data_IF_760101325267
#
_entry.id   IF_760101325267
#
_cell.length_a   1.000
_cell.length_b   1.000
_cell.length_c   1.000
_cell.angle_alpha   90.00
_cell.angle_beta   90.00
_cell.angle_gamma   90.00
#
_symmetry.space_group_name_H-M   'P 1'
#
loop_
_entity.id
_entity.type
_entity.pdbx_description
1 polymer ?
#
# COMPACT_ATOMS: atom_id res chain seq x y z
N UNK A 1 -21.65 -1.32 -13.79
CA UNK A 1 -20.31 -1.23 -13.28
C UNK A 1 -20.03 0.34 -13.13
N UNK A 2 -20.02 0.76 -11.80
CA UNK A 2 -20.27 1.82 -11.89
C UNK A 2 -18.84 2.79 -10.96
N UNK A 3 -18.05 2.59 -11.19
CA UNK A 3 -16.79 3.66 -10.88
C UNK A 3 -16.76 4.99 -10.26
N UNK A 4 -17.69 5.12 -9.42
CA UNK A 4 -17.90 6.87 -9.37
C UNK A 4 -16.64 7.39 -8.64
N UNK A 5 -16.21 8.34 -9.57
CA UNK A 5 -15.57 9.13 -8.61
C UNK A 5 -16.24 10.60 -7.44
N UNK A 6 -16.37 10.26 -6.29
CA UNK A 6 -16.89 11.37 -5.38
C UNK A 6 -15.91 13.20 -5.46
N UNK A 7 -16.40 13.88 -6.10
CA UNK A 7 -15.47 15.09 -5.88
C UNK A 7 -15.99 16.12 -4.45
N UNK A 8 -15.45 15.94 -3.57
CA UNK A 8 -15.82 16.75 -2.31
C UNK A 8 -15.05 17.71 -2.61
N UNK A 9 -15.84 19.25 -1.95
CA UNK A 9 -15.69 20.59 -2.31
C UNK A 9 -14.33 21.40 -1.24
N UNK A 10 -13.09 21.41 -2.11
CA UNK A 10 -11.86 21.67 -1.30
C UNK A 10 -11.39 20.51 -0.68
N UNK A 11 -11.08 19.29 -1.12
CA UNK A 11 -10.56 18.03 -0.70
C UNK A 11 -10.22 17.14 -2.28
N UNK A 12 -10.52 17.84 -3.08
CA UNK A 12 -10.39 17.08 -4.17
C UNK A 12 -11.39 15.52 -4.64
N UNK A 13 -11.18 14.94 -6.06
CA UNK A 13 -11.97 13.91 -6.38
C UNK A 13 -10.86 12.47 -5.94
N UNK A 14 -12.24 11.95 -5.76
CA UNK A 14 -11.82 10.87 -4.56
C UNK A 14 -12.49 9.33 -5.86
N UNK A 15 -11.77 7.86 -5.86
CA UNK A 15 -12.21 7.16 -6.77
C UNK A 15 -12.52 5.91 -5.57
N UNK A 16 -14.16 6.17 -5.87
CA UNK A 16 -14.89 5.34 -4.92
C UNK A 16 -14.85 3.60 -5.83
N UNK A 17 -14.51 2.39 -5.23
CA UNK A 17 -14.54 1.63 -5.79
C UNK A 17 -14.54 0.86 -6.72
N UNK A 18 -13.52 1.81 -7.80
CA UNK A 18 -12.67 1.06 -8.99
C UNK A 18 -12.41 -0.26 -8.07
N UNK A 19 -12.43 -1.56 -8.98
CA UNK A 19 -12.04 -3.02 -8.73
C UNK A 19 -10.65 -2.54 -9.39
N UNK A 20 -9.38 -1.91 -8.66
CA UNK A 20 -8.41 -1.66 -8.86
C UNK A 20 -7.65 -2.79 -9.96
N UNK A 21 -7.49 -1.90 -11.27
CA UNK A 21 -7.13 -2.46 -12.20
C UNK A 21 -5.70 -3.18 -12.32
N UNK A 22 -5.29 -2.67 -11.49
CA UNK A 22 -4.13 -3.63 -10.73
C UNK A 22 -4.36 -5.07 -11.05
N UNK A 23 -2.77 -5.74 -11.75
CA UNK A 23 -3.60 -6.85 -11.73
C UNK A 23 -3.60 -7.87 -10.49
N UNK A 24 -4.52 -8.24 -9.82
CA UNK A 24 -4.68 -8.98 -8.88
C UNK A 24 -4.34 -10.05 -9.32
N UNK A 25 -4.23 -10.78 -10.17
CA UNK A 25 -3.57 -12.00 -10.97
C UNK A 25 -2.37 -12.30 -10.53
N UNK A 26 -1.41 -10.94 -10.13
CA UNK A 26 -0.05 -11.49 -9.36
C UNK A 26 -0.22 -11.70 -8.13
N UNK A 27 -1.59 -11.40 -7.48
CA UNK A 27 -1.28 -11.65 -5.92
C UNK A 27 -1.66 -13.07 -5.50
N UNK A 28 -1.84 -14.24 -6.73
CA UNK A 28 -1.71 -15.84 -6.27
C UNK A 28 -0.51 -16.48 -6.81
N UNK A 29 0.59 -15.54 -6.82
CA UNK A 29 1.57 -16.09 -6.78
C UNK A 29 2.12 -16.77 -5.45
N UNK A 30 2.26 -17.66 -5.38
CA UNK A 30 2.48 -18.71 -4.16
C UNK A 30 3.87 -18.23 -3.01
N UNK A 31 3.75 -18.39 -2.01
CA UNK A 31 4.57 -18.16 -1.05
C UNK A 31 6.15 -17.86 -1.34
N UNK A 32 6.68 -17.86 -2.47
CA UNK A 32 7.74 -17.40 -3.11
C UNK A 32 7.99 -15.76 -3.70
N UNK A 33 6.65 -15.75 -3.99
CA UNK A 33 6.50 -14.33 -4.38
C UNK A 33 6.75 -12.89 -3.69
N UNK A 34 6.92 -13.21 -2.36
CA UNK A 34 6.88 -12.41 -1.19
C UNK A 34 8.33 -12.62 -0.28
N UNK A 35 9.46 -11.57 0.14
CA UNK A 35 9.92 -12.18 0.89
C UNK A 35 9.66 -10.91 2.11
N UNK A 36 9.90 -11.17 3.08
CA UNK A 36 9.84 -10.41 4.62
C UNK A 36 10.92 -9.68 4.53
N UNK A 37 10.74 -8.29 4.91
CA UNK A 37 12.03 -7.51 5.52
C UNK A 37 11.77 -7.04 7.26
N UNK A 38 11.08 -6.94 7.42
CA UNK A 38 10.57 -6.98 8.81
C UNK A 38 9.07 -6.97 9.04
N UNK A 39 8.27 -7.46 10.36
CA UNK A 39 6.92 -6.66 10.82
C UNK A 39 7.01 -6.52 12.44
N UNK A 40 7.11 -5.69 12.87
CA UNK A 40 6.99 -5.69 13.93
C UNK A 40 6.19 -4.48 14.87
N UNK A 41 5.81 -4.40 15.89
CA UNK A 41 5.04 -3.20 16.73
C UNK A 41 5.91 -2.07 16.66
N UNK A 42 5.48 -0.81 16.74
CA UNK A 42 6.27 -0.02 16.38
C UNK A 42 5.87 1.39 17.15
N UNK A 43 6.04 1.68 18.81
CA UNK A 43 5.90 2.63 19.59
C UNK A 43 6.36 3.80 19.22
N UNK A 44 7.39 4.35 18.35
CA UNK A 44 8.32 5.56 18.07
C UNK A 44 8.09 5.40 16.48
N UNK A 45 8.45 6.74 16.26
CA UNK A 45 8.78 7.32 14.86
C UNK A 45 7.56 8.18 14.54
N UNK A 46 7.61 9.44 14.43
CA UNK A 46 6.20 10.17 14.17
C UNK A 46 5.60 10.19 12.93
N UNK A 47 6.65 9.20 11.58
CA UNK A 47 5.98 9.35 10.65
C UNK A 47 4.47 8.33 10.30
N UNK A 48 4.05 7.29 10.95
CA UNK A 48 3.60 6.24 11.33
C UNK A 48 1.92 7.13 12.01
N UNK A 49 2.09 7.20 13.06
CA UNK A 49 0.99 8.38 13.85
C UNK A 49 0.99 9.39 12.74
N UNK A 50 1.62 10.26 12.10
CA UNK A 50 0.90 11.48 10.87
C UNK A 50 0.02 9.96 10.14
N UNK A 51 0.35 9.47 9.33
CA UNK A 51 -0.34 8.85 8.31
C UNK A 51 -1.33 8.10 9.25
N UNK A 52 -1.61 8.14 9.82
CA UNK A 52 -2.51 6.72 10.30
C UNK A 52 -3.48 7.95 11.46
N UNK A 53 -3.19 8.67 11.82
CA UNK A 53 -3.73 9.90 12.79
C UNK A 53 -3.84 9.51 14.38
N UNK A 54 -2.76 8.70 14.29
CA UNK A 54 -3.17 8.20 15.88
C UNK A 54 -2.10 8.99 16.61
N UNK A 55 -2.42 8.79 17.90
CA UNK A 55 -1.93 9.53 18.78
C UNK A 55 -0.59 8.77 19.38
N UNK A 56 0.45 9.47 19.84
CA UNK A 56 1.98 9.39 19.67
C UNK A 56 2.00 8.43 20.72
N UNK A 57 1.20 8.16 21.82
CA UNK A 57 1.38 7.26 23.03
C UNK A 57 0.93 5.71 22.58
N UNK A 58 0.35 5.74 21.26
CA UNK A 58 -0.73 4.03 20.63
C UNK A 58 0.87 3.70 20.33
N UNK A 59 0.68 2.70 20.09
CA UNK A 59 1.71 1.18 19.52
C UNK A 59 0.82 1.48 17.93
N UNK A 60 1.59 1.38 16.65
CA UNK A 60 0.99 0.68 15.38
C UNK A 60 2.00 -0.83 14.82
N UNK A 61 1.34 -1.42 14.15
CA UNK A 61 1.95 -2.35 13.45
C UNK A 61 2.55 -1.97 12.17
N UNK A 62 3.95 -2.51 11.86
CA UNK A 62 4.81 -2.14 10.26
C UNK A 62 5.21 -3.04 10.21
N UNK A 63 4.45 -4.02 8.17
CA UNK A 63 5.15 -4.73 8.18
C UNK A 63 5.91 -4.44 6.36
N UNK A 64 7.20 -4.69 6.33
CA UNK A 64 7.77 -4.56 5.17
C UNK A 64 8.35 -5.39 4.38
N UNK A 65 7.95 -5.46 2.89
CA UNK A 65 8.24 -6.89 2.26
C UNK A 65 8.42 -6.22 0.90
N UNK A 66 9.05 -7.27 -0.20
CA UNK A 66 9.39 -7.19 -1.11
C UNK A 66 8.82 -7.87 -1.96
N UNK A 67 7.81 -7.89 -3.14
CA UNK A 67 6.93 -8.47 -3.80
C UNK A 67 7.87 -8.72 -4.82
N UNK A 68 7.73 -10.17 -5.49
CA UNK A 68 8.26 -10.92 -6.92
C UNK A 68 7.55 -11.22 -7.55
N UNK A 69 7.76 -11.34 -9.18
CA UNK A 69 7.86 -11.98 -10.08
C UNK A 69 8.82 -12.96 -10.28
N UNK A 70 8.90 -14.37 -10.21
CA UNK A 70 9.81 -15.17 -9.61
C UNK A 70 11.00 -14.74 -8.95
N UNK A 71 12.15 -14.47 -9.56
CA UNK A 71 13.14 -13.75 -8.62
C UNK A 71 13.23 -12.68 -8.97
N UNK A 72 12.31 -11.42 -9.50
CA UNK A 72 12.88 -10.25 -9.78
C UNK A 72 11.75 -9.72 -8.59
N UNK A 73 12.19 -8.76 -7.91
CA UNK A 73 11.35 -7.56 -7.22
C UNK A 73 10.47 -6.70 -8.25
N UNK A 74 9.48 -6.74 -8.00
CA UNK A 74 8.35 -5.57 -8.62
C UNK A 74 8.10 -4.35 -7.74
N UNK A 75 7.72 -5.07 -6.43
CA UNK A 75 7.27 -3.85 -5.74
C UNK A 75 8.21 -4.06 -4.43
N UNK A 76 8.60 -2.59 -3.53
CA UNK A 76 8.97 -2.89 -1.89
C UNK A 76 8.05 -1.79 -1.53
N UNK A 77 6.99 -2.68 -0.24
CA UNK A 77 6.10 -2.13 0.23
C UNK A 77 6.03 -1.82 1.93
N UNK A 78 6.18 -0.62 2.36
CA UNK A 78 5.85 0.13 3.64
C UNK A 78 5.12 0.07 4.25
N UNK A 79 4.26 -0.68 5.36
CA UNK A 79 2.63 -0.91 5.06
C UNK A 79 2.55 -0.31 6.91
N UNK A 80 1.52 0.34 7.12
CA UNK A 80 1.32 0.84 8.57
C UNK A 80 -0.17 0.36 9.03
N UNK A 81 -0.43 -0.23 9.89
CA UNK A 81 -1.83 -1.04 10.27
C UNK A 81 -2.41 0.21 11.76
N UNK A 82 -3.48 0.61 11.53
CA UNK A 82 -3.94 0.78 12.72
C UNK A 82 -4.24 0.00 14.00
N UNK A 83 -4.21 0.22 15.01
CA UNK A 83 -4.23 -1.04 16.12
C UNK A 83 -5.39 -1.12 16.51
N UNK A 84 -6.85 -0.44 16.02
CA UNK A 84 -8.11 -0.43 16.37
C UNK A 84 -8.91 -1.39 15.06
N UNK A 85 -7.70 -1.46 14.58
CA UNK A 85 -8.42 -2.43 12.86
C UNK A 85 -7.60 -3.57 13.03
N UNK A 86 -6.48 -3.64 13.09
CA UNK A 86 -5.47 -5.13 12.98
C UNK A 86 -4.62 -4.76 14.49
N UNK A 87 -5.46 -5.40 15.87
CA UNK A 87 -5.10 -5.73 17.23
C UNK A 87 -3.40 -6.29 16.85
N UNK A 88 -3.48 -7.45 15.45
CA UNK A 88 -2.47 -8.18 15.40
C UNK A 88 -2.36 -7.89 14.05
N UNK A 89 -0.86 -8.46 13.70
CA UNK A 89 -0.43 -8.56 12.51
C UNK A 89 0.18 -10.03 12.12
N UNK A 90 -0.47 -11.30 12.10
CA UNK A 90 0.48 -12.05 11.80
C UNK A 90 0.61 -12.95 10.46
N UNK A 91 1.18 -13.62 10.43
CA UNK A 91 2.06 -14.04 9.42
C UNK A 91 0.81 -14.81 8.14
N UNK A 92 -0.48 -14.65 8.10
CA UNK A 92 -1.44 -14.94 7.35
C UNK A 92 -1.75 -13.39 6.42
N UNK A 93 -0.91 -12.19 7.27
CA UNK A 93 -1.35 -11.07 6.41
C UNK A 93 -0.06 -10.90 5.21
N UNK A 94 1.15 -11.84 5.19
CA UNK A 94 2.34 -11.26 5.10
C UNK A 94 2.37 -11.45 3.05
N UNK A 95 1.23 -12.15 2.81
CA UNK A 95 1.43 -12.69 1.35
C UNK A 95 0.14 -11.95 0.49
N UNK A 96 -0.43 -11.65 1.40
CA UNK A 96 -2.25 -10.97 1.02
C UNK A 96 -1.78 -9.45 0.47
N UNK A 97 -2.89 -9.23 -0.67
CA UNK A 97 -2.83 -7.89 -1.33
C UNK A 97 -3.87 -7.32 -0.25
N UNK A 98 -3.56 -5.83 -0.30
CA UNK A 98 -4.14 -4.94 0.70
C UNK A 98 -5.54 -4.77 1.39
N UNK A 99 -6.09 -4.78 -0.07
CA UNK A 99 -7.81 -4.86 -0.07
C UNK A 99 -8.08 -5.82 0.69
N UNK A 100 -7.37 -7.32 0.16
CA UNK A 100 -7.57 -8.51 0.77
C UNK A 100 -8.10 -8.86 2.23
N UNK A 101 -6.96 -7.71 2.61
CA UNK A 101 -6.42 -7.81 4.31
C UNK A 101 -7.15 -7.37 5.09
N UNK A 102 -7.82 -5.87 4.51
CA UNK A 102 -8.88 -4.95 5.03
C UNK A 102 -10.42 -5.92 4.96
N UNK A 103 -10.78 -6.48 4.11
CA UNK A 103 -11.95 -7.39 3.56
C UNK A 103 -11.91 -8.60 4.73
N UNK A 104 -10.69 -9.39 5.12
CA UNK A 104 -10.57 -10.51 5.64
C UNK A 104 -10.48 -9.68 6.76
N UNK A 105 -9.99 -9.03 7.66
CA UNK A 105 -10.38 -8.36 8.77
C UNK A 105 -11.79 -7.83 9.10
N UNK A 106 -12.55 -7.69 8.44
CA UNK A 106 -14.26 -7.29 8.47
C UNK A 106 -14.76 -6.34 8.17
N UNK A 107 -13.77 -5.52 6.97
CA UNK A 107 -14.06 -4.23 6.87
C UNK A 107 -14.10 -4.27 4.73
N UNK A 108 -15.19 -4.84 4.32
CA UNK A 108 -14.59 -5.66 2.72
C UNK A 108 -15.29 -3.95 2.16
N UNK A 109 -15.68 -3.08 2.65
CA UNK A 109 -16.21 -1.35 1.65
C UNK A 109 -14.79 -0.52 2.62
N UNK A 110 -13.85 -0.13 1.56
CA UNK A 110 -13.29 1.05 2.11
C UNK A 110 -13.01 2.06 0.89
N UNK A 111 -12.90 3.15 1.13
CA UNK A 111 -12.74 3.95 0.24
C UNK A 111 -10.99 3.94 0.24
N UNK A 112 -10.80 4.20 -0.76
CA UNK A 112 -8.95 4.17 -0.97
C UNK A 112 -8.59 5.24 -1.72
N UNK A 113 -7.54 6.18 -1.07
CA UNK A 113 -7.30 7.15 -1.84
C UNK A 113 -5.54 6.98 -2.11
N UNK A 114 -5.13 7.23 -3.33
CA UNK A 114 -3.82 7.52 -3.66
C UNK A 114 -2.92 8.23 -4.46
N UNK A 115 -1.95 8.59 -3.91
CA UNK A 115 -0.98 9.45 -4.17
C UNK A 115 0.14 8.95 -5.03
N UNK A 116 0.08 9.31 -6.64
CA UNK A 116 1.42 8.34 -7.38
C UNK A 116 2.79 10.00 -7.53
N UNK A 117 3.73 9.07 -7.30
CA UNK A 117 4.78 10.45 -7.55
C UNK A 117 6.35 9.60 -8.36
N UNK A 118 6.69 10.35 -9.13
CA UNK A 118 7.83 10.27 -9.69
C UNK A 118 9.36 10.50 -8.90
N UNK A 119 10.16 9.37 -8.48
CA UNK A 119 11.40 9.67 -7.88
C UNK A 119 12.50 9.16 -8.26
N UNK A 120 13.73 9.78 -7.54
CA UNK A 120 15.18 9.02 -7.96
C UNK A 120 15.21 8.04 -6.37
N UNK A 121 15.40 6.57 -7.19
CA UNK A 121 15.79 5.63 -6.21
C UNK A 121 16.55 6.02 -4.82
N UNK A 122 16.61 5.70 -3.44
CA UNK A 122 17.15 6.05 -2.57
C UNK A 122 18.49 4.51 -2.51
N UNK A 123 19.58 4.58 -2.01
CA UNK A 123 20.39 3.33 -1.90
C UNK A 123 19.69 2.31 -0.66
N UNK A 124 18.91 2.63 0.02
CA UNK A 124 18.29 1.45 0.69
C UNK A 124 17.21 0.30 -0.05
N UNK A 125 16.21 1.72 -1.05
CA UNK A 125 15.47 1.08 -1.81
C UNK A 125 15.80 0.69 -2.99
N UNK A 126 17.16 1.02 -3.64
CA UNK A 126 17.26 0.21 -4.18
C UNK A 126 18.04 -1.46 -4.20
N UNK A 127 18.69 -1.49 -3.01
CA UNK A 127 18.80 -3.04 -2.57
C UNK A 127 18.16 -3.58 -2.61
N UNK A 128 16.83 -3.04 -2.17
CA UNK A 128 15.13 -4.34 -2.08
C UNK A 128 14.96 -4.79 -3.25
N UNK A 129 14.97 -3.47 -4.07
CA UNK A 129 14.78 -3.70 -5.48
C UNK A 129 15.07 -4.28 -6.72
N UNK A 130 16.75 -4.24 -5.94
CA UNK A 130 17.66 -4.58 -6.91
C UNK A 130 18.02 -3.76 -8.45
N UNK A 131 17.71 -2.71 -8.22
CA UNK A 131 18.08 -1.78 -9.29
C UNK A 131 19.47 -0.53 -8.56
N UNK A 132 19.87 0.45 -9.44
CA UNK A 132 20.53 0.92 -9.58
C UNK A 132 20.10 2.15 -8.70
N UNK A 133 21.29 2.47 -7.78
CA UNK A 133 20.63 4.31 -6.94
C UNK A 133 20.64 4.86 -8.03
N UNK A 134 19.94 6.00 -8.14
CA UNK A 134 19.34 7.10 -8.75
C UNK A 134 18.40 6.44 -10.05
N UNK A 135 17.70 5.12 -9.76
CA UNK A 135 16.97 4.70 -11.07
C UNK A 135 15.61 5.64 -10.87
N UNK A 136 15.20 5.59 -12.03
CA UNK A 136 13.56 6.09 -11.61
C UNK A 136 13.00 5.40 -10.93
N UNK A 137 12.01 5.56 -10.06
CA UNK A 137 11.13 4.80 -9.28
C UNK A 137 9.67 5.40 -9.50
N UNK A 138 8.42 4.83 -9.21
CA UNK A 138 6.90 5.22 -8.44
C UNK A 138 6.93 4.58 -7.50
N UNK A 139 6.48 6.01 -6.85
CA UNK A 139 6.31 5.72 -5.42
C UNK A 139 4.52 6.20 -5.13
N UNK A 140 3.82 4.80 -4.59
CA UNK A 140 2.23 5.07 -4.54
C UNK A 140 2.18 4.97 -3.23
N UNK A 141 1.55 6.09 -2.40
CA UNK A 141 1.26 6.14 -1.11
C UNK A 141 -0.85 5.93 -1.26
N UNK A 142 -1.01 4.36 -0.30
CA UNK A 142 -2.37 4.10 -0.80
C UNK A 142 -2.74 4.49 0.60
N UNK A 143 -3.78 5.26 0.89
CA UNK A 143 -4.72 5.09 2.11
C UNK A 143 -6.19 4.66 2.01
N UNK A 144 -5.84 3.47 3.21
CA UNK A 144 -7.12 2.91 3.31
C UNK A 144 -8.11 3.26 4.46
N UNK A 145 -9.03 3.33 3.93
CA UNK A 145 -10.24 3.97 5.04
C UNK A 145 -11.23 3.52 5.29
N UNK A 146 -11.61 3.18 6.57
CA UNK A 146 -13.20 3.02 6.70
C UNK A 146 -13.78 4.08 7.45
N UNK A 147 -15.31 4.90 7.09
CA UNK A 147 -15.56 5.90 7.03
C UNK A 147 -14.41 7.26 7.21
N UNK A 148 -14.08 7.90 8.04
CA UNK A 148 -13.58 8.48 8.28
C UNK A 148 -11.78 8.47 8.40
N UNK A 149 -11.52 7.36 9.22
CA UNK A 149 -10.58 6.70 9.88
C UNK A 149 -9.56 5.57 8.72
N UNK A 150 -8.36 6.37 8.60
CA UNK A 150 -7.32 5.73 8.12
C UNK A 150 -6.95 4.47 9.02
N UNK A 151 -7.48 3.08 8.51
CA UNK A 151 -7.17 1.75 8.70
C UNK A 151 -5.63 1.52 8.69
N UNK A 152 -5.07 1.55 7.68
CA UNK A 152 -4.22 0.99 6.88
C UNK A 152 -3.71 1.88 6.10
N UNK A 153 -2.59 2.74 5.81
CA UNK A 153 -1.20 3.15 4.86
C UNK A 153 -0.36 2.49 4.32
N UNK A 154 -0.13 2.45 3.44
CA UNK A 154 1.12 1.73 2.31
C UNK A 154 1.94 2.83 1.22
N UNK A 155 3.30 2.81 1.63
CA UNK A 155 4.34 3.70 0.67
C UNK A 155 4.64 1.97 -0.13
N UNK A 156 4.27 1.96 -1.32
CA UNK A 156 5.20 1.15 -2.13
C UNK A 156 5.56 1.93 -3.40
N UNK A 157 7.01 1.38 -3.75
CA UNK A 157 8.24 1.88 -4.53
C UNK A 157 7.96 0.94 -5.77
N UNK A 158 8.09 1.09 -6.82
CA UNK A 158 8.14 0.75 -7.82
C UNK A 158 9.11 0.63 -9.09
N UNK A 159 9.95 -0.40 -9.72
CA UNK A 159 11.12 0.14 -10.54
C UNK A 159 10.09 0.94 -11.46
N UNK A 160 10.84 1.81 -12.15
CA UNK A 160 10.08 2.57 -13.27
C UNK A 160 10.28 2.14 -15.01
N UNK A 161 11.28 0.79 -14.91
CA UNK A 161 10.78 0.34 -16.49
C UNK A 161 9.84 -1.20 -16.63
N UNK A 162 9.48 -1.43 -15.07
CA UNK A 162 8.94 -2.58 -14.88
C UNK A 162 7.44 -2.69 -14.44
N UNK A 163 7.09 -0.65 -14.45
CA UNK A 163 5.59 -0.44 -13.46
C UNK A 163 4.96 0.16 -14.85
N UNK A 164 3.76 0.27 -14.92
CA UNK A 164 3.19 1.04 -15.93
C UNK A 164 1.66 1.51 -14.34
N UNK A 165 1.49 2.24 -13.99
CA UNK A 165 -0.06 2.77 -13.69
C UNK A 165 -0.79 3.59 -14.77
N UNK A 166 -1.83 2.69 -14.72
CA UNK A 166 -3.04 2.96 -15.24
C UNK A 166 -4.23 3.00 -14.49
N UNK A 167 -4.85 4.28 -15.29
CA UNK A 167 -5.99 4.57 -14.90
C UNK A 167 -7.44 4.40 -16.02
N UNK A 168 -8.49 3.91 -15.61
CA UNK A 168 -9.63 3.68 -16.64
C UNK A 168 -10.44 4.99 -16.12
N UNK A 169 -10.68 5.60 -16.71
CA UNK A 169 -12.22 6.90 -17.28
C UNK A 169 -12.64 6.76 -17.88
N UNK A 170 -14.02 6.26 -17.41
CA UNK A 170 -15.46 6.47 -18.23
C UNK A 170 -16.42 7.63 -18.50
N UNK A 171 -16.70 8.29 -19.25
CA UNK A 171 -17.78 9.58 -19.42
C UNK A 171 -18.45 8.78 -18.57
N UNK A 172 -19.39 10.26 -17.91
CA UNK A 172 -20.49 10.12 -17.14
C UNK A 172 -21.60 10.51 -18.17
#
# INVERSE_FOLDING_TARGET
>A
YEGLLIRRKGSGTFLTTAKSSKPDLLLEAGENAVKIVSCKLCSEGSYGYKMLGLDPSRSYWRLRRVRRIGHQPYAYEDIYFHPDFFPTVGREFYTKGLSRMAAESGYPDLTVYEDVEALLCLHNTALLLKVETGSPILQIKSYFSSGDQVMMFCRSYHPGDSYKYQSLRRPL
#
